data_IF_623398045397
#
_entry.id   IF_623398045397
#
_cell.length_a   1.000
_cell.length_b   1.000
_cell.length_c   1.000
_cell.angle_alpha   90.00
_cell.angle_beta   90.00
_cell.angle_gamma   90.00
#
_symmetry.space_group_name_H-M   'P 1'
#
loop_
_entity.id
_entity.type
_entity.pdbx_description
1 polymer ?
2 non-polymer ?
3 non-polymer ?
4 water ?
#
# COMPACT_ATOMS: atom_id res chain seq x y z
N UNK A 27 34.25 -23.11 -35.12
CA UNK A 27 33.69 -21.85 -34.57
C UNK A 27 33.25 -20.89 -35.69
N UNK A 28 33.48 -19.59 -35.47
CA UNK A 28 33.08 -18.52 -36.40
C UNK A 28 31.56 -18.29 -36.38
N UNK A 29 30.93 -18.40 -37.55
CA UNK A 29 29.50 -18.23 -37.65
C UNK A 29 28.74 -19.57 -37.45
N UNK A 30 29.49 -20.66 -37.22
CA UNK A 30 28.89 -21.94 -36.94
C UNK A 30 28.25 -21.93 -35.56
N UNK A 31 29.05 -21.65 -34.53
CA UNK A 31 28.52 -21.57 -33.16
C UNK A 31 27.33 -20.67 -33.06
N UNK A 32 27.34 -19.59 -33.84
CA UNK A 32 26.22 -18.65 -33.82
C UNK A 32 24.95 -19.32 -34.37
N UNK A 33 25.11 -20.14 -35.38
CA UNK A 33 23.96 -20.82 -35.96
C UNK A 33 23.36 -21.80 -34.99
N UNK A 34 24.20 -22.47 -34.21
CA UNK A 34 23.76 -23.38 -33.16
C UNK A 34 23.01 -22.63 -32.04
N UNK A 35 23.53 -21.45 -31.66
CA UNK A 35 22.85 -20.62 -30.65
C UNK A 35 21.49 -20.18 -31.14
N UNK A 36 21.43 -19.82 -32.41
CA UNK A 36 20.22 -19.38 -33.04
C UNK A 36 19.20 -20.54 -33.08
N UNK A 37 19.61 -21.71 -33.54
CA UNK A 37 18.77 -22.90 -33.57
C UNK A 37 18.23 -23.17 -32.16
N UNK A 38 19.12 -23.08 -31.18
CA UNK A 38 18.76 -23.26 -29.78
C UNK A 38 17.64 -22.31 -29.33
N UNK A 39 17.73 -21.05 -29.71
CA UNK A 39 16.73 -20.04 -29.36
C UNK A 39 15.41 -20.32 -30.03
N UNK A 40 15.47 -20.66 -31.29
CA UNK A 40 14.26 -21.01 -32.03
C UNK A 40 13.50 -22.16 -31.39
N UNK A 41 14.22 -23.18 -30.96
CA UNK A 41 13.60 -24.38 -30.42
C UNK A 41 13.03 -24.10 -29.02
N UNK A 42 13.70 -23.25 -28.25
CA UNK A 42 13.14 -22.83 -26.95
C UNK A 42 11.89 -22.01 -27.15
N UNK A 43 11.90 -21.23 -28.21
CA UNK A 43 10.72 -20.44 -28.57
C UNK A 43 9.55 -21.39 -28.92
N UNK A 44 9.84 -22.41 -29.73
CA UNK A 44 8.84 -23.40 -30.05
C UNK A 44 8.31 -24.10 -28.79
N UNK A 45 9.21 -24.53 -27.90
CA UNK A 45 8.81 -25.21 -26.67
C UNK A 45 7.86 -24.32 -25.83
N UNK A 46 8.16 -23.03 -25.71
CA UNK A 46 7.36 -22.21 -24.78
C UNK A 46 5.99 -21.85 -25.47
N UNK A 47 6.03 -21.57 -26.77
CA UNK A 47 4.83 -21.44 -27.55
C UNK A 47 3.97 -22.71 -27.39
N UNK A 48 4.59 -23.87 -27.50
CA UNK A 48 3.87 -25.13 -27.38
C UNK A 48 3.20 -25.20 -25.99
N UNK A 49 3.95 -24.92 -24.95
CA UNK A 49 3.42 -24.96 -23.60
C UNK A 49 2.23 -23.98 -23.45
N UNK A 50 2.39 -22.78 -23.98
CA UNK A 50 1.38 -21.75 -23.85
C UNK A 50 0.09 -22.18 -24.54
N UNK A 51 0.22 -22.70 -25.74
CA UNK A 51 -0.93 -23.19 -26.53
C UNK A 51 -1.59 -24.33 -25.78
N UNK A 52 -0.78 -25.21 -25.25
CA UNK A 52 -1.36 -26.32 -24.50
C UNK A 52 -2.10 -25.77 -23.24
N UNK A 53 -1.53 -24.78 -22.59
CA UNK A 53 -2.15 -24.17 -21.41
C UNK A 53 -3.53 -23.59 -21.75
N UNK A 54 -3.62 -22.88 -22.89
CA UNK A 54 -4.86 -22.22 -23.27
C UNK A 54 -5.89 -23.28 -23.56
N UNK A 55 -5.48 -24.41 -24.12
CA UNK A 55 -6.39 -25.52 -24.37
C UNK A 55 -6.72 -26.42 -23.17
N UNK A 56 -6.16 -26.12 -22.02
CA UNK A 56 -6.32 -26.91 -20.83
C UNK A 56 -7.43 -26.35 -19.96
N UNK A 57 -8.64 -26.82 -20.19
CA UNK A 57 -9.85 -26.26 -19.60
C UNK A 57 -9.82 -26.30 -18.08
N UNK A 58 -9.33 -27.41 -17.56
CA UNK A 58 -9.22 -27.52 -16.14
C UNK A 58 -8.27 -26.45 -15.57
N UNK A 59 -7.15 -26.23 -16.26
CA UNK A 59 -6.16 -25.27 -15.79
C UNK A 59 -6.72 -23.88 -15.93
N UNK A 60 -7.42 -23.61 -17.03
CA UNK A 60 -8.02 -22.29 -17.20
C UNK A 60 -9.03 -22.00 -16.09
N UNK A 61 -9.94 -22.92 -15.85
CA UNK A 61 -10.93 -22.74 -14.78
C UNK A 61 -10.31 -22.67 -13.38
N UNK A 62 -9.27 -23.47 -13.20
CA UNK A 62 -8.57 -23.48 -11.94
C UNK A 62 -7.99 -22.11 -11.64
N UNK A 63 -7.39 -21.50 -12.66
CA UNK A 63 -6.78 -20.17 -12.54
C UNK A 63 -7.86 -19.11 -12.32
N UNK A 64 -8.95 -19.23 -13.06
CA UNK A 64 -10.06 -18.26 -12.90
C UNK A 64 -10.60 -18.36 -11.49
N UNK A 65 -10.77 -19.59 -11.00
CA UNK A 65 -11.26 -19.76 -9.66
C UNK A 65 -10.35 -19.13 -8.59
N UNK A 66 -9.04 -19.19 -8.77
CA UNK A 66 -8.14 -18.52 -7.86
C UNK A 66 -8.33 -16.97 -7.92
N UNK A 67 -8.32 -16.41 -9.14
CA UNK A 67 -8.49 -15.00 -9.35
C UNK A 67 -9.76 -14.51 -8.63
N UNK A 68 -10.88 -15.18 -8.93
CA UNK A 68 -12.19 -14.80 -8.37
C UNK A 68 -12.21 -14.97 -6.88
N UNK A 69 -11.57 -16.02 -6.41
CA UNK A 69 -11.58 -16.24 -4.99
C UNK A 69 -10.79 -15.12 -4.26
N UNK A 70 -9.72 -14.65 -4.87
CA UNK A 70 -8.95 -13.57 -4.24
C UNK A 70 -9.81 -12.31 -4.23
N UNK A 71 -10.46 -12.02 -5.36
CA UNK A 71 -11.24 -10.78 -5.44
C UNK A 71 -12.39 -10.79 -4.44
N UNK A 72 -12.98 -11.96 -4.25
CA UNK A 72 -14.08 -12.08 -3.33
C UNK A 72 -13.65 -11.72 -1.91
N UNK A 73 -12.52 -12.26 -1.45
CA UNK A 73 -12.00 -11.90 -0.14
C UNK A 73 -11.58 -10.48 -0.04
N UNK A 74 -10.86 -10.02 -1.05
CA UNK A 74 -10.32 -8.66 -1.05
C UNK A 74 -11.43 -7.63 -0.95
N UNK A 75 -12.51 -7.87 -1.69
CA UNK A 75 -13.64 -6.94 -1.77
C UNK A 75 -14.59 -7.01 -0.58
N UNK A 76 -14.83 -8.21 -0.07
CA UNK A 76 -15.88 -8.44 0.91
C UNK A 76 -15.45 -8.62 2.34
N UNK A 77 -14.20 -9.00 2.58
CA UNK A 77 -13.78 -9.35 3.93
C UNK A 77 -13.09 -8.21 4.67
N UNK A 78 -13.09 -8.28 6.00
CA UNK A 78 -12.34 -7.34 6.78
C UNK A 78 -11.34 -8.12 7.59
N UNK A 79 -11.17 -9.39 7.27
CA UNK A 79 -10.17 -10.20 7.98
C UNK A 79 -9.29 -10.91 6.99
N UNK A 80 -9.72 -11.04 5.75
CA UNK A 80 -8.94 -11.76 4.75
C UNK A 80 -8.74 -10.94 3.49
N UNK A 81 -8.74 -9.65 3.66
CA UNK A 81 -8.54 -8.74 2.55
C UNK A 81 -7.23 -8.05 2.69
N UNK A 82 -6.31 -8.33 1.77
CA UNK A 82 -4.99 -7.67 1.81
C UNK A 82 -5.10 -6.14 1.68
N UNK A 83 -5.95 -5.63 0.79
CA UNK A 83 -6.11 -4.17 0.69
C UNK A 83 -6.75 -3.59 1.95
N UNK A 84 -7.65 -4.31 2.59
CA UNK A 84 -8.29 -3.78 3.78
C UNK A 84 -7.24 -3.70 4.87
N UNK A 85 -6.44 -4.76 4.98
CA UNK A 85 -5.37 -4.80 5.95
C UNK A 85 -4.35 -3.63 5.67
N UNK A 86 -4.06 -3.40 4.39
CA UNK A 86 -3.16 -2.30 4.02
C UNK A 86 -3.78 -0.97 4.51
N UNK A 87 -5.09 -0.77 4.28
CA UNK A 87 -5.75 0.42 4.75
C UNK A 87 -5.60 0.59 6.27
N UNK A 88 -5.80 -0.47 7.03
CA UNK A 88 -5.62 -0.43 8.47
C UNK A 88 -4.23 0.06 8.83
N UNK A 89 -3.22 -0.48 8.18
CA UNK A 89 -1.81 -0.07 8.47
C UNK A 89 -1.62 1.40 8.18
N UNK A 90 -2.05 1.87 7.02
CA UNK A 90 -1.81 3.24 6.61
C UNK A 90 -2.53 4.23 7.54
N UNK A 91 -3.80 3.95 7.86
CA UNK A 91 -4.57 4.83 8.78
C UNK A 91 -3.93 4.86 10.16
N UNK A 92 -3.64 3.69 10.70
CA UNK A 92 -2.96 3.58 11.99
C UNK A 92 -1.67 4.41 11.99
N UNK A 93 -0.94 4.40 10.86
CA UNK A 93 0.33 5.08 10.83
C UNK A 93 0.10 6.62 10.72
N UNK A 94 -0.94 7.04 9.99
CA UNK A 94 -1.28 8.45 9.94
C UNK A 94 -1.65 8.96 11.34
N UNK A 95 -2.49 8.23 12.06
CA UNK A 95 -2.89 8.66 13.42
C UNK A 95 -1.67 8.52 14.37
N UNK A 96 -0.78 7.58 14.08
CA UNK A 96 0.45 7.43 14.84
C UNK A 96 1.34 8.64 14.63
N UNK A 97 1.48 9.07 13.39
CA UNK A 97 2.26 10.26 13.15
C UNK A 97 1.65 11.48 13.84
N UNK A 98 0.34 11.63 13.69
CA UNK A 98 -0.36 12.75 14.33
C UNK A 98 -0.07 12.75 15.82
N UNK A 99 -0.10 11.57 16.39
CA UNK A 99 0.21 11.39 17.83
C UNK A 99 1.62 11.90 18.17
N UNK A 100 2.61 11.67 17.28
CA UNK A 100 3.99 12.14 17.52
C UNK A 100 4.06 13.65 17.35
N UNK A 101 3.59 14.09 16.18
CA UNK A 101 3.64 15.49 15.76
C UNK A 101 2.87 16.43 16.74
N UNK A 102 1.67 15.98 17.13
CA UNK A 102 0.78 16.78 17.96
C UNK A 102 0.41 15.97 19.19
N UNK A 103 -0.73 15.26 19.15
CA UNK A 103 -1.05 14.33 20.22
C UNK A 103 -1.24 15.04 21.54
N UNK A 104 -0.65 14.50 22.60
CA UNK A 104 -0.84 15.01 23.94
C UNK A 104 0.19 16.04 24.34
N UNK A 105 1.12 16.34 23.42
CA UNK A 105 2.16 17.34 23.70
C UNK A 105 2.84 17.65 22.39
N UNK A 106 2.52 18.80 21.80
CA UNK A 106 2.91 19.11 20.44
C UNK A 106 4.43 19.30 20.26
N UNK A 107 4.87 19.10 19.03
CA UNK A 107 6.24 19.42 18.64
C UNK A 107 6.28 20.84 18.07
N UNK A 108 5.20 21.61 18.31
CA UNK A 108 5.14 23.01 17.87
C UNK A 108 4.30 23.80 18.87
N UNK A 109 4.38 25.13 18.79
CA UNK A 109 3.66 26.01 19.69
C UNK A 109 2.42 26.61 18.97
N UNK A 110 1.23 26.42 19.55
CA UNK A 110 0.00 26.97 18.95
C UNK A 110 -0.30 28.28 19.63
N UNK A 111 -0.24 29.38 18.89
CA UNK A 111 -0.67 30.67 19.41
C UNK A 111 0.06 31.79 18.64
N UNK A 112 -0.03 33.03 19.14
CA UNK A 112 0.50 34.21 18.44
C UNK A 112 1.90 34.43 18.98
N UNK A 113 2.82 34.60 18.05
CA UNK A 113 4.24 34.63 18.36
C UNK A 113 4.71 36.09 18.33
N UNK A 114 4.36 36.86 19.37
CA UNK A 114 4.80 38.25 19.48
C UNK A 114 6.36 38.35 19.56
N UNK A 116 11.26 37.85 21.81
CA UNK A 116 10.40 36.66 21.64
C UNK A 116 9.36 36.54 22.76
N UNK A 117 8.14 37.10 22.53
CA UNK A 117 6.97 36.91 23.45
C UNK A 117 5.74 36.18 22.82
N UNK A 118 5.38 35.02 23.35
CA UNK A 118 4.35 34.19 22.71
C UNK A 118 3.08 34.06 23.52
N UNK A 119 1.92 34.26 22.91
CA UNK A 119 0.65 34.11 23.66
C UNK A 119 0.01 32.75 23.31
N UNK A 120 0.02 31.81 24.26
CA UNK A 120 -0.48 30.44 23.99
C UNK A 120 -1.99 30.32 23.84
N UNK A 121 -2.43 29.57 22.86
CA UNK A 121 -3.84 29.26 22.76
C UNK A 121 -4.12 28.19 23.85
N UNK A 122 -5.32 28.22 24.43
CA UNK A 122 -5.71 27.26 25.47
C UNK A 122 -6.16 25.93 24.85
N UNK A 123 -5.23 25.21 24.23
CA UNK A 123 -5.54 23.93 23.66
C UNK A 123 -4.75 22.79 24.31
N UNK A 124 -5.45 21.72 24.64
CA UNK A 124 -4.86 20.58 25.31
C UNK A 124 -3.65 20.07 24.50
N UNK A 125 -2.48 19.96 25.14
CA UNK A 125 -1.29 19.43 24.47
C UNK A 125 -0.31 20.51 24.06
N UNK A 126 -0.69 21.78 24.19
CA UNK A 126 0.16 22.87 23.75
C UNK A 126 1.39 22.99 24.68
N UNK A 127 2.60 22.93 24.13
CA UNK A 127 3.78 23.03 25.02
C UNK A 127 3.99 24.47 25.42
N UNK A 128 4.78 24.71 26.48
CA UNK A 128 5.05 26.10 26.79
C UNK A 128 5.88 26.82 25.69
N UNK A 129 5.77 28.15 25.65
CA UNK A 129 6.41 28.94 24.63
C UNK A 129 7.95 28.83 24.69
N UNK A 130 8.53 28.68 25.90
CA UNK A 130 10.00 28.60 26.07
C UNK A 130 10.57 27.45 25.23
N UNK A 131 9.70 26.53 24.86
CA UNK A 131 10.05 25.41 24.00
C UNK A 131 10.58 25.90 22.63
N UNK A 132 10.04 27.00 22.12
CA UNK A 132 10.48 27.58 20.87
C UNK A 132 11.93 28.09 21.01
N UNK A 133 12.22 28.81 22.08
CA UNK A 133 13.55 29.28 22.35
C UNK A 133 14.54 28.07 22.48
N UNK A 134 14.16 27.04 23.25
CA UNK A 134 15.03 25.92 23.53
C UNK A 134 15.28 25.08 22.30
N UNK A 135 14.25 24.79 21.51
CA UNK A 135 14.33 23.76 20.48
C UNK A 135 14.13 24.22 19.07
N UNK A 136 14.03 25.51 18.84
CA UNK A 136 13.76 26.01 17.48
C UNK A 136 14.74 27.06 17.00
N UNK A 137 16.01 27.01 17.39
CA UNK A 137 17.04 27.96 16.77
C UNK A 137 17.36 27.50 15.38
N UNK A 138 17.38 28.41 14.43
CA UNK A 138 17.56 28.01 13.02
C UNK A 138 16.37 28.51 12.21
N UNK A 139 16.57 29.00 10.98
CA UNK A 139 15.49 29.68 10.16
C UNK A 139 14.02 29.18 10.37
N UNK A 140 13.81 27.90 10.38
CA UNK A 140 12.50 27.43 10.46
C UNK A 140 11.61 28.13 11.58
N UNK A 141 10.32 28.36 11.28
CA UNK A 141 9.30 28.78 12.24
C UNK A 141 8.70 27.51 12.90
N UNK A 142 8.52 27.53 14.23
CA UNK A 142 7.94 26.40 14.96
C UNK A 142 6.57 26.73 15.62
N UNK A 143 5.94 27.84 15.24
CA UNK A 143 4.64 28.17 15.77
C UNK A 143 3.54 27.91 14.75
N UNK A 144 2.32 27.71 15.24
CA UNK A 144 1.17 27.48 14.32
C UNK A 144 -0.03 28.33 14.78
N UNK A 145 -0.72 28.92 13.82
CA UNK A 145 -1.96 29.67 14.05
C UNK A 145 -3.04 28.72 14.61
N UNK A 146 -3.76 29.19 15.64
CA UNK A 146 -4.81 28.39 16.30
C UNK A 146 -5.88 27.87 15.31
N UNK A 147 -6.22 28.66 14.32
CA UNK A 147 -7.26 28.25 13.36
C UNK A 147 -6.74 27.10 12.50
N UNK A 148 -5.46 27.14 12.14
CA UNK A 148 -4.87 26.04 11.36
C UNK A 148 -4.81 24.78 12.21
N UNK A 149 -4.36 24.91 13.46
CA UNK A 149 -4.35 23.76 14.36
C UNK A 149 -5.77 23.18 14.47
N UNK A 150 -6.78 24.06 14.65
CA UNK A 150 -8.18 23.58 14.74
C UNK A 150 -8.57 22.72 13.58
N UNK A 151 -8.27 23.17 12.36
CA UNK A 151 -8.51 22.33 11.19
C UNK A 151 -7.81 20.96 11.27
N UNK A 152 -6.55 20.94 11.70
CA UNK A 152 -5.85 19.64 11.79
C UNK A 152 -6.51 18.76 12.83
N UNK A 153 -6.68 19.32 14.03
CA UNK A 153 -7.28 18.56 15.15
C UNK A 153 -8.64 17.94 14.74
N UNK A 154 -9.48 18.73 14.06
CA UNK A 154 -10.78 18.25 13.64
C UNK A 154 -10.61 17.06 12.66
N UNK A 155 -9.76 17.21 11.66
CA UNK A 155 -9.48 16.09 10.73
C UNK A 155 -8.97 14.86 11.48
N UNK A 156 -8.09 15.06 12.46
CA UNK A 156 -7.52 13.94 13.24
C UNK A 156 -8.61 13.23 14.02
N UNK A 157 -9.50 14.00 14.64
CA UNK A 157 -10.64 13.40 15.36
C UNK A 157 -11.57 12.67 14.44
N UNK A 158 -11.86 13.24 13.25
CA UNK A 158 -12.74 12.56 12.29
C UNK A 158 -12.11 11.23 11.84
N UNK A 159 -10.81 11.26 11.56
CA UNK A 159 -10.10 10.07 11.11
C UNK A 159 -10.11 9.02 12.23
N UNK A 160 -9.82 9.43 13.46
CA UNK A 160 -9.91 8.51 14.58
C UNK A 160 -11.31 7.86 14.69
N UNK A 161 -12.38 8.67 14.59
CA UNK A 161 -13.74 8.10 14.64
C UNK A 161 -14.01 7.12 13.48
N UNK A 162 -13.48 7.44 12.28
CA UNK A 162 -13.68 6.57 11.12
C UNK A 162 -13.08 5.20 11.38
N UNK A 163 -11.94 5.17 12.06
CA UNK A 163 -11.24 3.90 12.27
C UNK A 163 -11.84 3.06 13.39
N UNK A 164 -12.19 3.70 14.49
CA UNK A 164 -12.54 2.99 15.70
C UNK A 164 -13.86 3.54 16.26
N UNK A 165 -14.80 2.64 16.52
CA UNK A 165 -16.05 3.03 17.17
C UNK A 165 -15.78 3.32 18.65
N UNK A 166 -15.88 4.58 19.04
CA UNK A 166 -15.61 4.96 20.41
C UNK A 166 -16.51 4.20 21.38
N UNK A 167 -17.79 4.04 21.02
CA UNK A 167 -18.73 3.29 21.86
C UNK A 167 -18.24 1.86 22.05
N UNK A 168 -18.05 1.10 20.98
CA UNK A 168 -17.70 -0.31 21.17
C UNK A 168 -16.20 -0.50 21.37
N UNK A 169 -15.42 0.53 21.05
CA UNK A 169 -13.96 0.38 20.96
C UNK A 169 -13.62 -0.62 19.81
N UNK A 170 -14.57 -0.95 18.93
CA UNK A 170 -14.27 -1.90 17.84
C UNK A 170 -13.98 -1.21 16.52
N UNK A 171 -13.59 -1.98 15.52
CA UNK A 171 -13.35 -1.51 14.20
C UNK A 171 -14.55 -0.77 13.61
N UNK A 172 -14.34 0.41 13.06
CA UNK A 172 -15.42 1.17 12.43
C UNK A 172 -15.30 1.24 10.91
N UNK A 173 -14.26 0.60 10.35
CA UNK A 173 -14.09 0.57 8.88
C UNK A 173 -14.80 -0.60 8.21
N UNK A 174 -15.56 -0.34 7.14
CA UNK A 174 -16.30 -1.39 6.38
C UNK A 174 -15.40 -2.04 5.37
N UNK A 175 -15.74 -3.28 4.96
CA UNK A 175 -15.10 -3.92 3.84
C UNK A 175 -15.19 -3.01 2.60
N UNK A 176 -14.41 -3.31 1.56
CA UNK A 176 -14.39 -2.48 0.38
C UNK A 176 -15.77 -2.49 -0.28
N UNK A 177 -16.60 -3.50 -0.03
CA UNK A 177 -17.94 -3.58 -0.59
C UNK A 177 -18.90 -2.56 -0.03
N UNK A 178 -18.54 -1.91 1.07
CA UNK A 178 -19.38 -0.87 1.61
C UNK A 178 -20.02 -1.25 2.93
N UNK A 179 -20.60 -0.27 3.62
CA UNK A 179 -21.31 -0.54 4.89
C UNK A 179 -22.62 -1.30 4.75
N UNK A 180 -22.89 -2.26 5.64
CA UNK A 180 -24.13 -3.04 5.68
C UNK A 180 -25.30 -2.15 6.05
N UNK A 181 -26.49 -2.58 5.67
CA UNK A 181 -27.68 -1.82 5.97
C UNK A 181 -27.97 -1.72 7.49
N UNK A 182 -28.34 -0.51 7.96
CA UNK A 182 -28.67 -0.19 9.40
C UNK A 182 -27.42 -0.15 10.22
N UNK A 186 -26.51 -4.15 14.95
CA UNK A 186 -25.93 -4.19 16.28
C UNK A 186 -24.78 -3.19 16.41
N UNK A 187 -24.99 -1.91 16.04
CA UNK A 187 -23.92 -0.89 16.07
C UNK A 187 -22.74 -1.10 15.00
N UNK A 188 -23.11 -1.48 13.72
CA UNK A 188 -22.04 -1.97 12.77
C UNK A 188 -21.02 -0.89 12.40
N UNK A 189 -19.90 -1.25 11.74
CA UNK A 189 -18.91 -0.21 11.28
C UNK A 189 -19.58 0.80 10.32
N UNK A 190 -19.33 2.10 10.42
CA UNK A 190 -20.12 3.00 9.58
C UNK A 190 -19.26 3.96 8.76
N UNK A 191 -17.97 3.64 8.56
CA UNK A 191 -17.13 4.46 7.68
C UNK A 191 -16.56 3.64 6.54
N UNK A 192 -16.60 4.17 5.33
CA UNK A 192 -15.99 3.48 4.20
C UNK A 192 -14.46 3.70 4.30
N UNK A 193 -13.69 2.83 3.64
CA UNK A 193 -12.24 3.05 3.61
C UNK A 193 -11.95 4.29 2.79
N UNK A 194 -12.80 4.60 1.76
CA UNK A 194 -12.56 5.82 0.97
C UNK A 194 -12.72 7.05 1.83
N UNK A 195 -13.67 7.03 2.74
CA UNK A 195 -13.88 8.18 3.64
C UNK A 195 -12.65 8.33 4.54
N UNK A 196 -12.15 7.24 5.08
CA UNK A 196 -10.95 7.30 5.95
C UNK A 196 -9.73 7.78 5.14
N UNK A 197 -9.50 7.22 3.96
CA UNK A 197 -8.37 7.64 3.13
C UNK A 197 -8.46 9.12 2.80
N UNK A 198 -9.69 9.59 2.51
CA UNK A 198 -9.89 10.99 2.19
C UNK A 198 -9.55 11.92 3.40
N UNK A 199 -9.98 11.54 4.60
CA UNK A 199 -9.67 12.32 5.76
C UNK A 199 -8.13 12.32 5.99
N UNK A 200 -7.51 11.15 5.86
CA UNK A 200 -6.06 11.00 6.01
C UNK A 200 -5.34 11.91 5.00
N UNK A 201 -5.77 11.86 3.75
CA UNK A 201 -5.17 12.67 2.69
C UNK A 201 -5.24 14.18 3.07
N UNK A 202 -6.41 14.62 3.55
CA UNK A 202 -6.56 16.01 3.88
C UNK A 202 -5.63 16.41 5.05
N UNK A 203 -5.58 15.57 6.07
CA UNK A 203 -4.73 15.84 7.22
C UNK A 203 -3.24 15.95 6.82
N UNK A 204 -2.74 14.92 6.16
CA UNK A 204 -1.32 14.93 5.71
C UNK A 204 -1.07 16.10 4.77
N UNK A 205 -2.03 16.41 3.89
CA UNK A 205 -1.85 17.56 2.96
C UNK A 205 -1.73 18.85 3.76
N UNK A 206 -2.58 19.01 4.77
CA UNK A 206 -2.60 20.23 5.54
C UNK A 206 -1.28 20.35 6.31
N UNK A 207 -0.85 19.25 6.92
CA UNK A 207 0.44 19.27 7.62
C UNK A 207 1.60 19.64 6.68
N UNK A 208 1.62 19.02 5.50
CA UNK A 208 2.70 19.29 4.53
C UNK A 208 2.71 20.75 4.15
N UNK A 209 1.54 21.37 4.05
CA UNK A 209 1.43 22.74 3.52
C UNK A 209 1.60 23.78 4.59
N UNK A 210 1.61 23.39 5.85
CA UNK A 210 1.73 24.35 6.90
C UNK A 210 3.21 24.53 7.25
N UNK A 211 3.73 25.74 7.03
CA UNK A 211 5.15 26.03 7.26
C UNK A 211 5.47 26.15 8.74
N UNK A 212 5.23 25.08 9.46
CA UNK A 212 5.53 24.99 10.87
C UNK A 212 6.46 23.79 11.05
N UNK A 213 7.61 24.00 11.66
CA UNK A 213 8.59 22.89 11.84
C UNK A 213 8.25 22.10 13.07
N UNK A 214 8.54 20.80 13.07
CA UNK A 214 8.31 20.01 14.27
C UNK A 214 9.59 19.85 15.10
N UNK A 215 9.49 20.08 16.40
CA UNK A 215 10.63 19.96 17.31
C UNK A 215 10.64 18.54 17.92
N UNK A 216 11.38 17.63 17.33
CA UNK A 216 11.42 16.24 17.84
C UNK A 216 11.90 16.14 19.27
N UNK A 217 12.71 17.12 19.74
CA UNK A 217 13.16 17.09 21.11
C UNK A 217 11.98 17.20 22.09
N UNK A 218 10.83 17.79 21.65
CA UNK A 218 9.63 17.84 22.50
C UNK A 218 9.07 16.44 22.79
N UNK A 219 9.43 15.43 21.98
CA UNK A 219 8.87 14.13 22.16
C UNK A 219 9.64 13.32 23.22
N UNK A 220 8.96 12.92 24.29
CA UNK A 220 9.56 12.12 25.35
C UNK A 220 8.92 10.76 25.37
N UNK A 221 9.71 9.74 25.04
CA UNK A 221 9.26 8.37 25.17
C UNK A 221 10.33 7.59 25.90
N UNK A 222 10.00 7.07 27.09
CA UNK A 222 10.97 6.33 27.91
C UNK A 222 11.54 5.15 27.16
N UNK A 223 12.85 5.02 27.20
CA UNK A 223 13.53 3.90 26.57
C UNK A 223 13.74 4.18 25.10
N UNK A 224 13.33 5.33 24.63
CA UNK A 224 13.52 5.67 23.26
C UNK A 224 14.16 7.06 23.11
N UNK A 225 13.54 8.11 23.65
CA UNK A 225 14.08 9.45 23.47
C UNK A 225 15.23 9.71 24.41
N UNK A 226 15.41 8.86 25.41
CA UNK A 226 16.50 9.05 26.37
C UNK A 226 17.58 8.01 26.07
N UNK A 227 17.67 7.50 24.86
CA UNK A 227 18.77 6.57 24.58
C UNK A 227 19.44 7.04 23.32
N UNK A 228 20.51 6.36 22.93
CA UNK A 228 21.22 6.70 21.72
C UNK A 228 20.28 6.44 20.54
N UNK A 229 20.55 7.07 19.44
CA UNK A 229 19.59 6.98 18.33
C UNK A 229 18.43 7.96 18.47
N UNK A 230 18.22 8.52 19.67
CA UNK A 230 17.07 9.46 19.89
C UNK A 230 17.01 10.51 18.83
N UNK A 231 15.82 10.88 18.39
CA UNK A 231 15.69 11.97 17.39
C UNK A 231 15.37 13.27 18.08
N UNK A 232 16.22 14.29 17.85
CA UNK A 232 16.17 15.54 18.61
C UNK A 232 16.21 16.74 17.68
N UNK A 233 16.22 16.51 16.37
CA UNK A 233 16.33 17.57 15.42
C UNK A 233 14.96 18.33 15.26
N UNK A 234 14.99 19.47 14.60
CA UNK A 234 13.83 20.31 14.34
C UNK A 234 13.77 20.66 12.90
N UNK A 235 12.65 20.36 12.24
CA UNK A 235 12.54 20.68 10.81
C UNK A 235 11.11 20.48 10.33
N UNK A 236 10.79 20.97 9.15
CA UNK A 236 9.41 20.78 8.61
C UNK A 236 9.18 19.29 8.39
N UNK A 237 7.95 18.85 8.59
CA UNK A 237 7.63 17.41 8.42
C UNK A 237 8.10 16.86 7.08
N UNK A 238 8.06 17.68 6.02
CA UNK A 238 8.41 17.23 4.68
C UNK A 238 9.93 16.93 4.59
N UNK A 239 10.67 17.16 5.67
CA UNK A 239 12.11 16.78 5.70
C UNK A 239 12.29 15.43 6.37
N UNK A 240 11.22 14.78 6.85
CA UNK A 240 11.36 13.46 7.49
C UNK A 240 10.73 12.36 6.68
N UNK A 241 11.47 11.27 6.46
CA UNK A 241 11.02 10.17 5.62
C UNK A 241 9.75 9.52 6.19
N UNK A 242 9.62 9.49 7.50
CA UNK A 242 8.47 8.85 8.11
C UNK A 242 7.21 9.59 7.64
N UNK A 243 7.27 10.92 7.63
CA UNK A 243 6.16 11.72 7.16
C UNK A 243 5.94 11.54 5.64
N UNK A 244 6.97 11.76 4.84
CA UNK A 244 6.83 11.67 3.42
C UNK A 244 6.35 10.30 2.96
N UNK A 245 6.95 9.24 3.49
CA UNK A 245 6.59 7.91 3.07
C UNK A 245 5.10 7.60 3.41
N UNK A 246 4.67 7.93 4.61
CA UNK A 246 3.30 7.69 5.00
C UNK A 246 2.36 8.50 4.09
N UNK A 247 2.71 9.75 3.80
CA UNK A 247 1.90 10.58 2.92
C UNK A 247 1.77 9.97 1.54
N UNK A 248 2.86 9.37 1.05
CA UNK A 248 2.83 8.82 -0.31
C UNK A 248 1.94 7.56 -0.39
N UNK A 249 1.78 6.87 0.73
CA UNK A 249 0.99 5.61 0.74
C UNK A 249 -0.49 5.90 0.43
N UNK A 250 -0.97 7.08 0.79
CA UNK A 250 -2.46 7.32 0.69
C UNK A 250 -3.00 7.27 -0.76
N UNK A 251 -2.46 8.10 -1.67
CA UNK A 251 -2.94 8.05 -3.05
C UNK A 251 -2.71 6.69 -3.66
N UNK A 252 -1.61 6.01 -3.30
CA UNK A 252 -1.36 4.67 -3.83
C UNK A 252 -2.47 3.72 -3.37
N UNK A 253 -2.81 3.80 -2.08
CA UNK A 253 -3.85 2.95 -1.53
C UNK A 253 -5.25 3.32 -2.16
N UNK A 254 -5.53 4.62 -2.34
CA UNK A 254 -6.76 5.05 -3.02
C UNK A 254 -6.84 4.43 -4.38
N UNK A 255 -5.69 4.41 -5.06
CA UNK A 255 -5.63 3.84 -6.38
C UNK A 255 -5.92 2.33 -6.31
N UNK A 256 -5.33 1.67 -5.32
CA UNK A 256 -5.53 0.23 -5.12
C UNK A 256 -7.02 -0.10 -4.81
N UNK A 257 -7.66 0.74 -4.00
CA UNK A 257 -9.05 0.53 -3.62
C UNK A 257 -9.97 0.61 -4.86
N UNK A 258 -9.82 1.67 -5.64
CA UNK A 258 -10.56 1.80 -6.88
C UNK A 258 -10.35 0.59 -7.75
N UNK A 259 -9.11 0.14 -7.86
CA UNK A 259 -8.82 -0.98 -8.76
C UNK A 259 -9.47 -2.27 -8.19
N UNK A 260 -9.45 -2.45 -6.86
CA UNK A 260 -10.11 -3.59 -6.28
C UNK A 260 -11.62 -3.57 -6.61
N UNK A 261 -12.24 -2.39 -6.56
CA UNK A 261 -13.68 -2.29 -6.86
C UNK A 261 -13.95 -2.54 -8.33
N UNK A 262 -13.12 -1.99 -9.25
CA UNK A 262 -13.30 -2.28 -10.71
C UNK A 262 -13.18 -3.75 -10.92
N UNK A 263 -12.28 -4.38 -10.21
CA UNK A 263 -12.03 -5.78 -10.50
C UNK A 263 -13.12 -6.71 -10.00
N UNK A 264 -13.75 -6.33 -8.89
CA UNK A 264 -14.88 -7.08 -8.41
C UNK A 264 -16.01 -7.04 -9.44
N UNK A 265 -16.17 -5.88 -10.08
CA UNK A 265 -17.13 -5.73 -11.18
C UNK A 265 -16.78 -6.64 -12.34
N UNK A 266 -15.52 -6.62 -12.75
CA UNK A 266 -15.07 -7.42 -13.87
C UNK A 266 -15.25 -8.90 -13.54
N UNK A 267 -14.94 -9.29 -12.31
CA UNK A 267 -15.15 -10.65 -11.89
C UNK A 267 -16.58 -11.16 -12.18
N UNK A 268 -17.57 -10.30 -11.97
CA UNK A 268 -18.97 -10.70 -12.10
C UNK A 268 -19.29 -11.19 -13.52
N UNK A 269 -18.63 -10.64 -14.53
CA UNK A 269 -18.83 -11.07 -15.92
C UNK A 269 -17.99 -12.27 -16.36
N UNK A 270 -17.33 -12.97 -15.42
CA UNK A 270 -16.45 -14.11 -15.77
C UNK A 270 -16.89 -15.38 -15.06
N UNK A 271 -17.06 -16.47 -15.81
CA UNK A 271 -17.53 -17.70 -15.18
C UNK A 271 -16.75 -18.90 -15.70
N UNK A 272 -16.74 -19.99 -14.92
CA UNK A 272 -15.99 -21.20 -15.31
C UNK A 272 -16.42 -21.68 -16.70
N UNK A 273 -15.47 -22.03 -17.57
CA UNK A 273 -15.79 -22.36 -18.99
C UNK A 273 -16.18 -23.81 -19.23
N UNK A 274 -17.10 -24.05 -20.17
CA UNK A 274 -17.38 -25.41 -20.63
C UNK A 274 -16.26 -25.83 -21.54
N UNK A 275 -15.97 -27.12 -21.57
CA UNK A 275 -14.92 -27.65 -22.47
C UNK A 275 -15.05 -27.23 -23.95
N UNK A 276 -14.18 -26.30 -24.37
CA UNK A 276 -14.11 -25.83 -25.77
C UNK A 276 -14.61 -24.39 -25.86
N UNK A 277 -15.20 -23.86 -24.79
CA UNK A 277 -15.83 -22.48 -24.79
C UNK A 277 -14.92 -21.37 -24.22
N UNK A 278 -13.71 -21.73 -23.76
CA UNK A 278 -12.67 -20.71 -23.43
C UNK A 278 -12.13 -19.98 -24.70
N UNK A 279 -12.67 -20.31 -25.89
CA UNK A 279 -12.35 -19.63 -27.19
C UNK A 279 -12.85 -18.23 -27.21
N UNK A 280 -14.04 -18.03 -26.65
CA UNK A 280 -14.76 -16.76 -26.81
C UNK A 280 -13.81 -15.55 -26.60
N UNK A 281 -13.66 -14.71 -27.63
CA UNK A 281 -12.70 -13.58 -27.58
C UNK A 281 -12.93 -12.70 -26.37
N UNK A 282 -14.20 -12.48 -26.06
CA UNK A 282 -14.57 -11.65 -24.92
C UNK A 282 -14.03 -12.21 -23.58
N UNK A 283 -14.24 -13.52 -23.33
CA UNK A 283 -13.72 -14.16 -22.11
C UNK A 283 -12.18 -14.10 -22.09
N UNK A 284 -11.59 -14.41 -23.24
CA UNK A 284 -10.15 -14.32 -23.39
C UNK A 284 -9.59 -12.98 -22.96
N UNK A 285 -10.21 -11.91 -23.44
CA UNK A 285 -9.65 -10.60 -23.20
C UNK A 285 -9.95 -10.18 -21.76
N UNK A 286 -11.08 -10.63 -21.25
CA UNK A 286 -11.51 -10.21 -19.90
C UNK A 286 -10.70 -10.90 -18.82
N UNK A 287 -10.44 -12.20 -18.97
CA UNK A 287 -9.71 -12.91 -17.94
C UNK A 287 -8.29 -12.31 -17.89
N UNK A 288 -7.78 -11.87 -19.04
CA UNK A 288 -6.44 -11.32 -19.08
C UNK A 288 -6.37 -9.97 -18.33
N UNK A 289 -7.30 -9.09 -18.64
CA UNK A 289 -7.42 -7.83 -17.95
C UNK A 289 -7.64 -8.07 -16.48
N UNK A 290 -8.51 -9.00 -16.15
CA UNK A 290 -8.79 -9.35 -14.77
C UNK A 290 -7.47 -9.70 -14.04
N UNK A 291 -6.70 -10.58 -14.63
CA UNK A 291 -5.42 -11.05 -14.04
C UNK A 291 -4.38 -9.93 -13.95
N UNK A 292 -4.19 -9.15 -15.00
CA UNK A 292 -3.30 -7.98 -14.89
C UNK A 292 -3.70 -7.09 -13.77
N UNK A 293 -4.99 -6.78 -13.68
CA UNK A 293 -5.47 -5.82 -12.63
C UNK A 293 -5.19 -6.36 -11.25
N UNK A 294 -5.42 -7.65 -11.05
CA UNK A 294 -5.23 -8.23 -9.75
C UNK A 294 -3.71 -8.25 -9.42
N UNK A 295 -2.86 -8.42 -10.41
CA UNK A 295 -1.42 -8.32 -10.14
C UNK A 295 -1.06 -6.87 -9.74
N UNK A 296 -1.67 -5.88 -10.41
CA UNK A 296 -1.40 -4.48 -10.09
C UNK A 296 -1.86 -4.17 -8.65
N UNK A 297 -2.94 -4.83 -8.22
CA UNK A 297 -3.42 -4.63 -6.84
C UNK A 297 -2.35 -5.09 -5.85
N UNK A 298 -1.83 -6.31 -6.05
CA UNK A 298 -0.77 -6.86 -5.23
C UNK A 298 0.46 -5.97 -5.29
N UNK A 299 0.74 -5.44 -6.47
CA UNK A 299 1.88 -4.64 -6.66
C UNK A 299 1.75 -3.31 -5.86
N UNK A 300 0.53 -2.74 -5.83
CA UNK A 300 0.31 -1.54 -5.00
C UNK A 300 0.53 -1.87 -3.54
N UNK A 301 0.08 -3.04 -3.11
CA UNK A 301 0.29 -3.44 -1.71
C UNK A 301 1.81 -3.57 -1.46
N UNK A 302 2.54 -4.10 -2.43
CA UNK A 302 3.97 -4.18 -2.28
C UNK A 302 4.57 -2.78 -2.18
N UNK A 303 4.09 -1.82 -2.99
CA UNK A 303 4.59 -0.44 -2.91
C UNK A 303 4.42 0.07 -1.50
N UNK A 304 3.27 -0.21 -0.88
CA UNK A 304 3.05 0.30 0.49
C UNK A 304 4.01 -0.36 1.49
N UNK A 305 4.21 -1.68 1.38
CA UNK A 305 5.16 -2.34 2.23
C UNK A 305 6.55 -1.70 2.09
N UNK A 306 6.98 -1.48 0.86
CA UNK A 306 8.28 -0.85 0.59
C UNK A 306 8.39 0.51 1.20
N UNK A 307 7.27 1.28 1.19
CA UNK A 307 7.29 2.62 1.78
C UNK A 307 7.48 2.52 3.31
N UNK A 308 6.91 1.51 3.94
CA UNK A 308 7.08 1.32 5.37
C UNK A 308 8.54 0.88 5.64
N UNK A 309 9.06 0.03 4.77
CA UNK A 309 10.38 -0.59 5.00
C UNK A 309 11.51 0.43 4.71
N UNK A 310 11.21 1.54 4.01
CA UNK A 310 12.14 2.56 3.64
C UNK A 310 12.18 3.63 4.74
N UNK A 311 11.37 3.50 5.78
CA UNK A 311 11.37 4.47 6.86
C UNK A 311 12.58 4.17 7.77
N UNK A 312 13.43 5.18 8.06
CA UNK A 312 14.62 4.87 8.88
C UNK A 312 14.13 4.27 10.21
N UNK A 313 14.80 3.24 10.64
CA UNK A 313 14.53 2.42 11.81
C UNK A 313 14.17 3.23 13.04
N UNK A 314 14.91 4.28 13.32
CA UNK A 314 14.67 5.04 14.53
C UNK A 314 13.35 5.81 14.41
N UNK A 315 13.03 6.32 13.23
CA UNK A 315 11.75 7.02 13.04
C UNK A 315 10.59 6.03 13.17
N UNK A 316 10.77 4.82 12.66
CA UNK A 316 9.74 3.81 12.75
C UNK A 316 9.53 3.46 14.22
N UNK A 317 10.64 3.36 14.98
CA UNK A 317 10.54 3.02 16.41
C UNK A 317 9.67 4.06 17.12
N UNK A 318 9.88 5.36 16.83
CA UNK A 318 9.07 6.44 17.44
C UNK A 318 7.59 6.24 17.07
N UNK A 319 7.33 5.98 15.81
CA UNK A 319 5.97 5.73 15.33
C UNK A 319 5.33 4.55 16.06
N UNK A 320 6.02 3.41 16.16
CA UNK A 320 5.49 2.24 16.86
C UNK A 320 5.22 2.53 18.31
N UNK A 321 6.00 3.44 18.91
CA UNK A 321 5.91 3.65 20.36
C UNK A 321 5.18 4.95 20.69
N UNK A 322 4.55 5.55 19.67
CA UNK A 322 3.97 6.89 19.81
C UNK A 322 2.96 6.93 20.97
N UNK A 323 2.37 5.77 21.29
CA UNK A 323 1.34 5.72 22.30
C UNK A 323 1.93 5.86 23.69
N UNK A 324 3.26 5.76 23.81
CA UNK A 324 3.94 5.91 25.09
C UNK A 324 4.42 7.35 25.31
N UNK A 325 4.15 8.22 24.36
CA UNK A 325 4.56 9.61 24.48
C UNK A 325 3.98 10.24 25.74
N UNK A 326 4.80 10.89 26.56
CA UNK A 326 4.28 11.55 27.75
C UNK A 326 4.58 13.01 27.72
N UNK A 327 3.65 13.82 28.19
CA UNK A 327 3.89 15.25 28.06
C UNK A 327 4.90 15.72 29.07
N UNK A 328 5.58 16.77 28.75
CA UNK A 328 6.55 17.35 29.65
C UNK A 328 5.92 18.37 30.69
N UNK A 329 4.63 18.70 30.58
CA UNK A 329 3.92 19.65 31.48
C UNK A 329 2.39 19.43 31.28
N UNK A 330 1.63 19.65 32.38
CA UNK A 330 0.20 19.41 32.52
C UNK A 330 -0.16 17.92 32.75
N UNK A 331 -1.45 17.63 32.70
CA UNK A 331 -2.06 16.24 32.86
C UNK A 331 -1.51 15.16 31.90
N UNK A 332 -1.26 13.92 32.38
CA UNK A 332 -0.70 12.85 31.52
C UNK A 332 -1.88 11.97 31.01
N UNK A 333 -2.36 12.15 29.75
CA UNK A 333 -3.64 11.50 29.26
C UNK A 333 -3.71 9.99 29.44
N UNK A 334 -4.88 9.48 29.83
CA UNK A 334 -5.11 8.02 29.95
C UNK A 334 -5.73 7.41 28.70
N UNK A 335 -5.87 8.18 27.63
CA UNK A 335 -6.45 7.61 26.40
C UNK A 335 -5.54 7.87 25.19
N UNK A 336 -4.23 7.51 25.28
CA UNK A 336 -3.32 7.79 24.14
C UNK A 336 -3.72 6.93 22.94
N UNK A 337 -3.18 7.20 21.75
CA UNK A 337 -3.47 6.36 20.58
C UNK A 337 -2.76 4.97 20.61
N UNK A 338 -3.41 3.97 21.22
CA UNK A 338 -2.83 2.63 21.46
C UNK A 338 -2.82 1.72 20.24
N UNK A 339 -3.67 2.03 19.24
CA UNK A 339 -3.82 1.23 18.03
C UNK A 339 -2.44 0.99 17.38
N UNK A 340 -1.52 1.93 17.58
CA UNK A 340 -0.20 1.90 16.99
C UNK A 340 0.58 0.62 17.44
N UNK A 341 0.03 -0.11 18.42
CA UNK A 341 0.68 -1.28 18.94
C UNK A 341 0.41 -2.44 17.96
N UNK A 342 -0.62 -2.31 17.14
CA UNK A 342 -0.91 -3.29 16.11
C UNK A 342 -0.20 -3.03 14.82
N UNK A 343 0.52 -1.89 14.73
CA UNK A 343 1.06 -1.43 13.44
C UNK A 343 2.00 -2.45 12.79
N UNK A 344 2.98 -2.89 13.53
CA UNK A 344 3.96 -3.73 12.96
C UNK A 344 3.39 -5.09 12.47
N UNK A 345 2.44 -5.65 13.19
CA UNK A 345 1.80 -6.87 12.78
C UNK A 345 1.05 -6.63 11.44
N UNK A 346 0.39 -5.49 11.33
CA UNK A 346 -0.36 -5.19 10.10
C UNK A 346 0.59 -5.02 8.91
N UNK A 347 1.72 -4.35 9.14
CA UNK A 347 2.72 -4.17 8.10
C UNK A 347 3.29 -5.53 7.65
N UNK A 348 3.58 -6.40 8.62
CA UNK A 348 4.12 -7.72 8.28
C UNK A 348 3.09 -8.51 7.49
N UNK A 349 1.83 -8.33 7.84
CA UNK A 349 0.76 -9.00 7.07
C UNK A 349 0.75 -8.57 5.60
N UNK A 350 1.00 -7.29 5.31
CA UNK A 350 1.12 -6.84 3.93
C UNK A 350 2.26 -7.63 3.27
N UNK A 351 3.39 -7.71 3.94
CA UNK A 351 4.54 -8.45 3.37
C UNK A 351 4.19 -9.92 3.11
N UNK A 352 3.54 -10.58 4.07
CA UNK A 352 3.11 -11.97 3.86
C UNK A 352 2.09 -12.13 2.76
N UNK A 353 1.10 -11.22 2.69
CA UNK A 353 0.09 -11.28 1.64
C UNK A 353 0.76 -11.17 0.27
N UNK A 354 1.66 -10.20 0.14
CA UNK A 354 2.35 -9.96 -1.12
C UNK A 354 3.14 -11.18 -1.58
N UNK A 355 3.90 -11.80 -0.69
CA UNK A 355 4.66 -12.95 -1.15
C UNK A 355 3.70 -14.14 -1.45
N UNK A 356 2.68 -14.34 -0.62
CA UNK A 356 1.76 -15.47 -0.83
C UNK A 356 0.94 -15.34 -2.09
N UNK A 357 0.23 -14.21 -2.23
CA UNK A 357 -0.64 -14.01 -3.42
C UNK A 357 0.13 -13.61 -4.66
N UNK A 358 1.29 -13.01 -4.46
CA UNK A 358 2.17 -12.62 -5.58
C UNK A 358 2.51 -13.82 -6.45
N UNK A 359 3.06 -14.89 -5.85
CA UNK A 359 3.29 -16.15 -6.60
C UNK A 359 2.04 -16.60 -7.29
N UNK A 360 0.96 -16.69 -6.55
CA UNK A 360 -0.24 -17.31 -7.12
C UNK A 360 -0.83 -16.47 -8.25
N UNK A 361 -0.80 -15.15 -8.14
CA UNK A 361 -1.36 -14.33 -9.20
C UNK A 361 -0.48 -14.38 -10.45
N UNK A 362 0.86 -14.51 -10.26
CA UNK A 362 1.75 -14.66 -11.41
C UNK A 362 1.44 -15.84 -12.23
N UNK A 363 1.20 -16.97 -11.56
CA UNK A 363 0.85 -18.21 -12.24
C UNK A 363 -0.54 -18.05 -12.92
N UNK A 364 -1.51 -17.47 -12.23
CA UNK A 364 -2.83 -17.27 -12.87
C UNK A 364 -2.72 -16.33 -14.06
N UNK A 365 -1.97 -15.23 -13.90
CA UNK A 365 -1.77 -14.26 -14.97
C UNK A 365 -1.15 -14.94 -16.20
N UNK A 366 -0.22 -15.86 -15.95
CA UNK A 366 0.42 -16.54 -17.04
C UNK A 366 -0.57 -17.35 -17.93
N UNK A 367 -1.45 -18.10 -17.28
CA UNK A 367 -2.45 -18.87 -17.99
C UNK A 367 -3.40 -17.91 -18.72
N UNK A 368 -3.75 -16.81 -18.08
CA UNK A 368 -4.67 -15.84 -18.71
C UNK A 368 -4.04 -15.26 -19.97
N UNK A 369 -2.73 -14.93 -19.88
CA UNK A 369 -2.04 -14.38 -21.02
C UNK A 369 -2.06 -15.41 -22.16
N UNK A 370 -1.87 -16.68 -21.83
CA UNK A 370 -1.87 -17.71 -22.89
C UNK A 370 -3.25 -17.84 -23.54
N UNK A 371 -4.30 -17.81 -22.72
CA UNK A 371 -5.70 -17.82 -23.24
C UNK A 371 -5.86 -16.66 -24.19
N UNK A 372 -5.39 -15.50 -23.79
CA UNK A 372 -5.51 -14.34 -24.67
C UNK A 372 -4.69 -14.44 -25.96
N UNK A 373 -3.49 -14.98 -25.89
CA UNK A 373 -2.60 -15.05 -27.03
C UNK A 373 -2.74 -16.31 -27.90
N UNK A 374 -3.73 -17.15 -27.57
CA UNK A 374 -3.83 -18.46 -28.23
C UNK A 374 -3.72 -18.38 -29.72
N UNK A 375 -4.56 -17.58 -30.31
CA UNK A 375 -4.46 -17.38 -31.79
C UNK A 375 -3.09 -16.94 -32.31
N UNK A 376 -2.57 -15.89 -31.71
CA UNK A 376 -1.33 -15.31 -32.12
C UNK A 376 -0.18 -16.33 -31.98
N UNK A 377 -0.24 -17.11 -30.91
CA UNK A 377 0.74 -18.11 -30.62
C UNK A 377 0.68 -19.23 -31.67
N UNK A 378 -0.52 -19.68 -32.02
CA UNK A 378 -0.65 -20.75 -33.00
C UNK A 378 -0.01 -20.39 -34.29
N UNK A 379 -0.15 -19.10 -34.67
CA UNK A 379 0.52 -18.62 -35.91
C UNK A 379 2.04 -18.51 -35.72
N UNK A 380 2.45 -18.13 -34.52
CA UNK A 380 3.86 -17.85 -34.31
C UNK A 380 4.69 -19.15 -34.24
N UNK A 381 4.13 -20.20 -33.63
CA UNK A 381 4.79 -21.46 -33.50
C UNK A 381 5.07 -22.06 -34.88
N UNK A 382 4.16 -21.88 -35.84
CA UNK A 382 4.43 -22.40 -37.19
C UNK A 382 5.69 -21.71 -37.78
N UNK A 383 5.82 -20.40 -37.59
CA UNK A 383 7.00 -19.68 -38.06
C UNK A 383 8.30 -20.11 -37.37
N UNK A 384 8.21 -20.32 -36.06
CA UNK A 384 9.38 -20.63 -35.28
C UNK A 384 9.83 -22.07 -35.58
N UNK A 385 8.86 -22.96 -35.79
CA UNK A 385 9.14 -24.34 -36.12
C UNK A 385 9.81 -24.40 -37.47
N UNK A 386 9.25 -23.69 -38.46
CA UNK A 386 9.89 -23.65 -39.76
C UNK A 386 11.33 -23.08 -39.74
N UNK A 387 11.53 -22.02 -38.95
CA UNK A 387 12.83 -21.42 -38.81
C UNK A 387 13.81 -22.46 -38.32
N UNK A 388 13.44 -23.15 -37.25
CA UNK A 388 14.29 -24.21 -36.71
C UNK A 388 14.57 -25.32 -37.74
N UNK A 389 13.53 -25.84 -38.39
CA UNK A 389 13.68 -26.90 -39.40
C UNK A 389 14.67 -26.46 -40.47
N UNK A 390 14.54 -25.22 -40.92
CA UNK A 390 15.39 -24.64 -41.93
C UNK A 390 16.86 -24.54 -41.47
N UNK A 391 17.05 -23.96 -40.29
CA UNK A 391 18.35 -23.70 -39.73
C UNK A 391 19.09 -25.04 -39.48
N UNK A 392 18.33 -26.01 -38.95
CA UNK A 392 18.88 -27.32 -38.67
C UNK A 392 19.41 -27.95 -39.97
N UNK A 393 18.66 -27.74 -41.05
CA UNK A 393 19.05 -28.28 -42.34
C UNK A 393 20.29 -27.60 -42.90
N UNK A 394 20.36 -26.26 -42.77
CA UNK A 394 21.54 -25.49 -43.19
C UNK A 394 22.79 -25.97 -42.46
N UNK A 395 22.68 -26.12 -41.14
CA UNK A 395 23.78 -26.59 -40.30
C UNK A 395 24.24 -27.99 -40.71
N UNK A 396 23.28 -28.84 -41.05
CA UNK A 396 23.53 -30.23 -41.41
C UNK A 396 24.41 -30.31 -42.61
N UNK A 397 24.26 -29.32 -43.51
CA UNK A 397 25.07 -29.27 -44.77
C UNK A 397 26.38 -28.48 -44.65
N UNK A 398 26.68 -27.90 -43.49
CA UNK A 398 27.90 -27.09 -43.37
C UNK A 398 29.15 -27.92 -43.23
N UNK A 399 30.25 -27.50 -43.92
CA UNK A 399 31.57 -28.17 -43.93
C UNK A 399 32.15 -28.40 -42.54
N UNK A 400 33.08 -29.35 -42.45
CA UNK A 400 33.71 -29.66 -41.19
C UNK A 400 35.15 -29.19 -41.06
X LIG B 1 16.18 16.48 8.50
X LIG B 1 16.31 17.48 9.54
X LIG B 1 16.87 15.17 8.92
X LIG B 1 16.09 14.02 8.48
X LIG C 1 4.13 -27.78 -35.04
X LIG C 1 4.06 -26.65 -35.93
X LIG C 1 5.18 -27.52 -33.97
X LIG C 1 4.81 -27.98 -32.66
X LIG D 1 -5.44 12.67 18.70
X LIG D 1 -4.84 13.64 19.58
X LIG D 1 -6.97 12.78 18.63
X LIG D 1 -7.44 14.09 18.68
X LIG D 1 -7.50 12.23 17.34
X LIG D 1 -7.22 10.84 17.38
#
# INVERSE_FOLDING_TARGET
GEDNGFFVSAGYQIGEAVQMVKNTGELKNLNEKYEQLSQYLNQVASLKQSIQNANNIELVNSSLNYLKSFTNNNYNSTTQSPIFNAVQAVITSVLGFWSLYAGNYFTFFVGKKVGDSGQPASVQGNPPFKTIIENCSGIENCAMDQTTYDKMKKLAEDLQAAQTNSATKGNNLCALSGCAATDSTSNPPNSTVSNALNLAQQLMDLIANTKTAMMWKNIVISGVSNTSGAITSTNYPTQYAVFNNIKAMIPILQQAVTLSQSNHTLSASLQAQATGSQTNPKFAKDIYTFAQNQKQVISYAQDIFNLFNSIPAEQYKYLEKAYLKIPNAGSTPTNPYRQVVNLNQEVQTIKNNVSYYGNRVDAALSVARDVYNLKSNQAEIVTAYNDAKTLSEEISKLPHNQVNTKDIVTLPYDKNAPAAGQSNYQINPEQQSNLNQALAAMSNNPFKKVGMISSQNNNGA
EDO C1 O1 C2 O2
EDO C1 O1 C2 O2
GOL C1 O1 C2 O2 C3 O3
#
